data_IF_231738371051
#
_entry.id   IF_231738371051
#
_cell.length_a   1.000
_cell.length_b   1.000
_cell.length_c   1.000
_cell.angle_alpha   90.00
_cell.angle_beta   90.00
_cell.angle_gamma   90.00
#
_symmetry.space_group_name_H-M   'P 1'
#
loop_
_entity.id
_entity.type
_entity.pdbx_description
1 polymer ?
#
# COMPACT_ATOMS: atom_id res chain seq x y z
N UNK A 1 -48.42 22.18 -44.33
CA UNK A 1 -47.56 21.09 -44.48
C UNK A 1 -46.25 21.04 -43.69
N UNK A 2 -46.02 20.07 -43.42
CA UNK A 2 -44.30 19.54 -42.79
C UNK A 2 -44.32 20.35 -41.21
N UNK A 3 -44.24 19.29 -40.63
CA UNK A 3 -43.29 18.40 -39.66
C UNK A 3 -42.60 19.09 -38.66
N UNK A 4 -42.61 18.90 -37.15
CA UNK A 4 -42.88 17.86 -36.31
C UNK A 4 -40.63 17.79 -36.62
N UNK A 5 -39.96 17.98 -35.18
CA UNK A 5 -38.49 17.35 -35.15
C UNK A 5 -38.31 17.46 -33.70
N UNK A 6 -39.18 16.53 -32.76
CA UNK A 6 -39.01 16.18 -31.59
C UNK A 6 -37.32 15.24 -31.71
N UNK A 7 -36.27 16.12 -30.89
CA UNK A 7 -35.10 16.00 -30.71
C UNK A 7 -35.22 14.29 -29.93
N UNK A 8 -34.57 13.35 -30.24
CA UNK A 8 -34.95 12.16 -29.36
C UNK A 8 -33.83 12.43 -28.38
N UNK A 9 -33.78 11.71 -27.23
CA UNK A 9 -32.92 11.59 -25.78
C UNK A 9 -32.12 10.40 -26.12
N UNK A 10 -31.42 10.37 -26.92
CA UNK A 10 -29.94 9.76 -27.01
C UNK A 10 -29.61 9.15 -25.77
N UNK A 11 -30.02 7.94 -25.19
CA UNK A 11 -29.73 6.83 -24.06
C UNK A 11 -28.02 6.46 -24.42
N UNK A 12 -26.85 7.20 -23.95
CA UNK A 12 -25.91 7.10 -24.52
C UNK A 12 -25.28 5.60 -23.58
N UNK A 13 -25.31 4.76 -24.63
CA UNK A 13 -24.61 3.78 -24.40
C UNK A 13 -22.86 3.54 -24.11
N UNK A 14 -22.47 5.01 -24.15
CA UNK A 14 -20.66 4.83 -23.31
C UNK A 14 -21.06 4.97 -22.08
N UNK A 15 -21.69 5.60 -21.80
CA UNK A 15 -21.79 5.84 -20.09
C UNK A 15 -21.73 4.59 -19.12
N UNK A 16 -22.36 3.13 -19.91
CA UNK A 16 -22.53 2.44 -19.13
C UNK A 16 -21.11 1.15 -19.70
N UNK A 17 -20.35 1.30 -20.49
CA UNK A 17 -19.11 0.92 -21.00
C UNK A 17 -18.46 1.12 -19.98
N UNK A 18 -18.08 2.16 -19.17
CA UNK A 18 -16.72 3.03 -18.55
C UNK A 18 -17.69 2.83 -17.24
N UNK A 19 -19.26 2.64 -16.67
CA UNK A 19 -19.21 2.11 -15.64
C UNK A 19 -18.97 0.58 -15.13
N UNK A 20 -19.20 -0.23 -16.09
CA UNK A 20 -18.39 -1.38 -16.57
C UNK A 20 -17.57 -2.03 -16.41
N UNK A 21 -16.49 -0.83 -17.02
CA UNK A 21 -15.36 -1.15 -16.93
C UNK A 21 -14.33 -0.57 -15.79
N UNK A 22 -15.22 0.46 -15.02
CA UNK A 22 -14.94 0.57 -13.85
C UNK A 22 -14.99 -0.28 -12.75
N UNK A 23 -16.41 -1.18 -12.77
CA UNK A 23 -16.71 -2.82 -12.24
C UNK A 23 -15.73 -3.51 -12.16
N UNK A 24 -15.49 -3.73 -13.25
CA UNK A 24 -14.35 -4.95 -13.64
C UNK A 24 -13.08 -4.28 -12.89
N UNK A 25 -12.71 -3.22 -13.02
CA UNK A 25 -11.45 -2.97 -12.27
C UNK A 25 -11.36 -3.35 -11.28
N UNK A 26 -12.55 -2.73 -10.27
CA UNK A 26 -12.61 -2.99 -8.95
C UNK A 26 -12.65 -4.25 -8.63
N UNK A 27 -13.25 -5.04 -9.53
CA UNK A 27 -13.80 -6.46 -9.12
C UNK A 27 -11.84 -7.37 -9.35
N UNK A 28 -11.09 -6.78 -10.16
CA UNK A 28 -10.13 -7.72 -10.44
C UNK A 28 -9.25 -7.21 -9.21
N UNK A 29 -8.93 -6.18 -9.07
CA UNK A 29 -8.39 -5.31 -7.55
C UNK A 29 -8.76 -5.99 -6.28
N UNK A 30 -10.12 -6.04 -6.04
CA UNK A 30 -10.48 -7.15 -4.75
C UNK A 30 -10.19 -8.26 -5.01
N UNK A 31 -9.90 -9.06 -5.95
CA UNK A 31 -9.66 -10.24 -6.63
C UNK A 31 -8.09 -10.51 -6.23
N UNK A 32 -7.35 -9.52 -6.39
CA UNK A 32 -5.55 -9.66 -6.26
C UNK A 32 -5.43 -9.23 -4.48
N UNK A 33 -6.12 -8.36 -3.89
CA UNK A 33 -6.45 -8.35 -2.46
C UNK A 33 -6.33 -9.53 -1.55
N UNK A 34 -7.60 -10.36 -2.19
CA UNK A 34 -8.22 -11.55 -1.84
C UNK A 34 -6.84 -12.49 -1.71
N UNK A 35 -6.19 -12.46 -2.70
CA UNK A 35 -5.49 -13.42 -3.58
C UNK A 35 -3.89 -13.47 -2.44
N UNK A 36 -3.50 -12.44 -2.67
CA UNK A 36 -2.81 -12.17 -2.05
C UNK A 36 -2.51 -12.09 -0.20
N UNK A 37 -3.92 -12.02 0.58
CA UNK A 37 -4.16 -12.11 1.95
C UNK A 37 -4.17 -13.75 2.07
N UNK A 38 -5.07 -14.12 0.87
CA UNK A 38 -5.27 -15.49 1.08
C UNK A 38 -4.18 -16.72 0.69
N UNK A 39 -3.18 -16.19 0.03
CA UNK A 39 -1.84 -16.78 -0.11
C UNK A 39 -0.87 -17.02 0.86
N UNK A 40 -0.65 -15.55 1.91
CA UNK A 40 0.08 -15.57 2.62
C UNK A 40 -0.50 -16.12 4.41
N UNK A 41 -1.80 -16.18 3.98
CA UNK A 41 -2.60 -16.78 5.13
C UNK A 41 -3.00 -18.45 5.48
N UNK A 42 -2.60 -19.21 4.67
CA UNK A 42 -2.70 -20.21 4.41
C UNK A 42 -2.62 -21.44 5.65
N UNK A 43 -1.35 -21.02 6.47
CA UNK A 43 -0.78 -21.81 7.79
C UNK A 43 -1.10 -21.25 8.55
N UNK A 44 -1.94 -19.70 9.26
CA UNK A 44 -1.83 -19.20 10.18
C UNK A 44 -2.58 -19.12 10.80
N UNK A 45 -2.71 -19.68 12.46
CA UNK A 45 -4.00 -19.18 12.91
C UNK A 45 -4.97 -18.20 13.05
N UNK A 46 -6.41 -18.51 12.84
CA UNK A 46 -6.71 -16.76 12.08
C UNK A 46 -7.20 -15.90 13.54
N UNK A 47 -6.94 -16.16 14.81
CA UNK A 47 -6.83 -15.56 16.17
C UNK A 47 -5.41 -14.94 16.04
N UNK A 48 -4.26 -15.09 15.51
CA UNK A 48 -2.60 -14.65 15.08
C UNK A 48 -3.22 -13.63 14.46
N UNK A 49 -3.96 -13.32 13.60
CA UNK A 49 -4.56 -12.05 12.69
C UNK A 49 -5.27 -10.77 13.03
N UNK A 50 -5.90 -11.37 14.09
CA UNK A 50 -7.10 -10.17 14.58
C UNK A 50 -6.29 -9.51 15.13
N UNK A 51 -6.30 -7.72 14.34
CA UNK A 51 -6.00 -6.63 14.47
C UNK A 51 -5.09 -6.11 13.75
N UNK A 52 -4.27 -7.33 12.79
CA UNK A 52 -3.37 -6.75 12.39
C UNK A 52 -3.81 -6.38 10.60
N UNK A 53 -2.54 -5.43 10.33
CA UNK A 53 -2.57 -4.76 9.08
C UNK A 53 -1.96 -5.00 7.93
N UNK A 54 -2.38 -5.63 6.78
CA UNK A 54 -1.24 -5.83 5.70
C UNK A 54 -0.32 -4.13 5.60
N UNK A 55 0.83 -4.99 5.46
CA UNK A 55 1.84 -3.33 5.15
C UNK A 55 1.85 -3.90 3.41
N UNK A 56 1.83 -2.88 2.48
CA UNK A 56 2.18 -2.75 0.98
C UNK A 56 3.44 -1.68 1.24
N UNK A 57 4.52 -2.41 0.84
CA UNK A 57 6.01 -1.22 0.78
C UNK A 57 6.37 -1.18 -0.52
N UNK A 58 6.68 0.12 -0.50
CA UNK A 58 7.12 0.64 -2.10
C UNK A 58 8.80 1.18 -1.93
N UNK A 59 9.27 0.41 -2.07
CA UNK A 59 10.71 0.97 -2.09
C UNK A 59 11.84 1.66 -3.66
N UNK A 60 11.45 2.82 -2.69
CA UNK A 60 12.13 4.05 -4.35
C UNK A 60 13.61 4.17 -4.41
N UNK A 61 14.25 2.94 -3.37
CA UNK A 61 15.70 3.26 -2.93
C UNK A 61 16.43 1.94 -4.19
N UNK A 62 17.83 2.86 -4.64
CA UNK A 62 18.54 1.52 -5.81
C UNK A 62 18.65 0.16 -5.24
N UNK A 63 18.77 0.16 -4.11
CA UNK A 63 18.93 -1.25 -3.18
C UNK A 63 17.89 -1.87 -2.36
N UNK A 64 18.12 -3.12 -2.44
CA UNK A 64 16.89 -4.17 -1.52
C UNK A 64 17.24 -3.17 -0.01
N UNK A 65 16.39 -3.30 0.66
CA UNK A 65 16.00 -2.84 1.96
C UNK A 65 15.73 -3.80 3.27
N UNK A 66 15.92 -4.42 4.27
CA UNK A 66 15.10 -4.94 5.43
C UNK A 66 14.94 -3.76 6.11
N UNK A 67 13.77 -3.61 6.54
CA UNK A 67 12.31 -3.16 7.55
C UNK A 67 11.63 -3.94 7.92
N UNK A 68 11.49 -3.18 9.45
CA UNK A 68 10.59 -3.18 10.81
C UNK A 68 9.13 -1.98 10.88
N UNK A 69 8.11 -2.16 10.99
CA UNK A 69 7.15 -1.86 11.30
C UNK A 69 6.52 -2.03 13.00
N UNK A 70 7.27 -3.05 13.29
CA UNK A 70 7.04 -4.35 14.57
C UNK A 70 8.57 -4.64 15.23
N UNK A 71 8.70 -4.29 16.32
CA UNK A 71 9.53 -4.45 17.07
C UNK A 71 9.61 -6.61 17.24
N UNK A 72 11.08 -6.71 16.62
CA UNK A 72 11.50 -8.25 16.19
C UNK A 72 10.75 -8.87 15.30
N UNK A 73 10.20 -8.30 14.56
CA UNK A 73 9.51 -9.04 12.89
C UNK A 73 10.27 -7.83 11.90
N UNK A 74 10.65 -8.58 11.00
CA UNK A 74 11.46 -8.11 9.57
C UNK A 74 10.98 -8.76 8.23
N UNK A 75 10.91 -7.68 7.33
CA UNK A 75 10.44 -7.78 6.10
C UNK A 75 11.86 -7.12 5.02
N UNK A 76 11.36 -7.62 4.12
CA UNK A 76 12.62 -7.32 2.95
C UNK A 76 11.63 -6.55 1.68
N UNK A 77 12.25 -5.48 0.97
CA UNK A 77 11.56 -5.32 -0.30
C UNK A 77 12.71 -4.68 -1.37
N UNK A 78 12.39 -5.63 -2.41
CA UNK A 78 13.54 -5.50 -3.14
C UNK A 78 13.97 -4.04 -4.25
N UNK A 79 14.91 -4.26 -4.64
CA UNK A 79 15.56 -2.70 -4.91
C UNK A 79 14.54 -1.89 -6.33
N UNK A 80 14.01 -1.05 -6.01
CA UNK A 80 13.32 -0.43 -6.84
C UNK A 80 11.72 -1.04 -7.04
N UNK A 81 11.62 -1.62 -6.43
CA UNK A 81 10.32 -2.09 -6.16
C UNK A 81 9.04 -1.29 -6.00
N UNK A 82 8.41 -0.67 -6.60
CA UNK A 82 7.80 0.39 -6.62
C UNK A 82 6.47 -0.17 -6.89
N UNK A 83 6.16 -1.62 -7.46
CA UNK A 83 5.27 -2.29 -7.98
C UNK A 83 3.66 -2.40 -7.30
N UNK A 84 3.83 -2.22 -5.81
CA UNK A 84 2.51 -2.48 -5.24
C UNK A 84 1.98 -3.88 -5.36
N UNK A 85 2.65 -4.69 -5.58
CA UNK A 85 2.59 -6.41 -5.56
C UNK A 85 3.13 -6.77 -4.25
N UNK A 86 3.97 -6.73 -3.91
CA UNK A 86 4.62 -7.38 -2.43
C UNK A 86 4.32 -6.79 -1.43
N UNK A 87 2.83 -7.50 -1.00
CA UNK A 87 2.64 -6.97 0.58
C UNK A 87 3.01 -8.01 1.81
N UNK A 88 3.28 -7.63 2.68
CA UNK A 88 3.34 -7.95 4.10
C UNK A 88 2.45 -8.22 5.15
N UNK A 89 1.55 -9.19 5.01
CA UNK A 89 0.56 -9.70 5.84
C UNK A 89 0.32 -9.74 6.97
N UNK A 90 1.65 -10.19 7.95
CA UNK A 90 1.83 -10.17 8.90
C UNK A 90 2.61 -9.16 9.61
N UNK A 91 2.61 -8.72 11.10
CA UNK A 91 3.24 -8.41 11.76
C UNK A 91 3.19 -7.13 12.41
N UNK A 92 2.29 -6.07 11.57
CA UNK A 92 2.22 -4.71 11.42
C UNK A 92 0.59 -4.88 12.72
N UNK A 93 0.78 -4.51 13.97
CA UNK A 93 -0.71 -4.61 14.86
C UNK A 93 -0.45 -3.17 15.82
N UNK A 94 -1.12 -1.93 15.46
CA UNK A 94 -1.39 -0.67 16.04
C UNK A 94 -1.21 -0.93 17.48
N UNK A 95 -0.78 -0.97 18.22
CA UNK A 95 -1.49 -0.55 19.62
C UNK A 95 -2.64 0.12 20.50
N UNK A 96 -2.76 1.06 19.34
CA UNK A 96 -4.21 1.95 19.06
C UNK A 96 -4.37 2.45 18.55
N UNK A 97 -5.89 3.25 18.37
CA UNK A 97 -5.71 3.89 16.95
C UNK A 97 -4.82 5.35 16.67
N UNK A 98 -4.46 5.35 17.65
CA UNK A 98 -3.44 6.67 18.52
C UNK A 98 -1.94 6.33 18.40
N UNK A 99 -1.52 5.57 18.47
CA UNK A 99 -0.04 4.89 18.96
C UNK A 99 0.96 5.25 17.76
N UNK A 100 1.78 5.77 17.63
CA UNK A 100 2.73 6.24 16.43
C UNK A 100 3.13 4.93 15.52
N UNK A 101 3.54 5.49 14.45
CA UNK A 101 3.97 4.28 13.59
C UNK A 101 5.70 4.43 13.72
N UNK A 102 5.86 3.74 14.07
CA UNK A 102 7.46 3.40 14.51
C UNK A 102 7.94 2.48 13.25
N UNK A 103 8.98 3.08 12.11
CA UNK A 103 9.53 2.31 11.03
C UNK A 103 11.35 2.33 11.02
N UNK A 104 11.79 1.27 10.76
CA UNK A 104 12.98 1.02 11.11
C UNK A 104 13.60 0.57 9.87
N UNK A 105 14.91 0.67 8.94
CA UNK A 105 15.09 -0.07 7.98
C UNK A 105 16.28 0.10 7.85
N UNK A 106 17.06 -1.05 7.07
CA UNK A 106 18.56 -0.69 6.79
C UNK A 106 18.84 -0.79 5.19
N UNK A 107 19.83 -0.90 4.23
CA UNK A 107 20.18 -0.97 3.42
C UNK A 107 20.73 -2.81 3.31
N UNK A 108 19.80 -3.24 2.35
CA UNK A 108 20.46 -5.03 2.64
C UNK A 108 21.42 -5.63 1.54
N UNK A 109 21.47 -4.34 0.61
CA UNK A 109 22.89 -4.63 -0.42
C UNK A 109 23.13 -3.26 -0.84
N UNK A 110 24.18 -2.91 -1.65
CA UNK A 110 24.57 -1.96 -2.00
C UNK A 110 25.87 -1.50 -1.02
N UNK A 111 26.24 -0.19 -1.27
CA UNK A 111 27.33 0.30 -0.63
C UNK A 111 27.59 0.85 0.40
N UNK A 112 26.14 1.31 1.10
CA UNK A 112 25.41 1.84 2.63
C UNK A 112 24.99 0.17 3.09
N UNK A 113 24.99 -0.85 2.59
CA UNK A 113 24.46 -1.67 3.14
C UNK A 113 24.95 -1.88 4.62
N UNK A 114 24.47 -2.30 5.71
CA UNK A 114 24.73 -2.22 7.38
C UNK A 114 24.57 -3.77 7.67
N UNK A 115 25.05 -4.52 8.38
CA UNK A 115 24.97 -5.57 9.26
C UNK A 115 23.69 -5.96 9.53
N UNK A 116 23.24 -7.15 9.13
CA UNK A 116 21.54 -7.35 10.61
C UNK A 116 22.02 -7.20 11.94
N UNK A 117 20.39 -6.37 12.67
CA UNK A 117 20.61 -5.81 13.42
C UNK A 117 21.20 -4.09 13.70
N UNK A 118 21.83 -3.64 12.55
CA UNK A 118 22.15 -2.54 12.89
C UNK A 118 21.26 -1.72 11.87
N UNK A 119 20.37 -0.70 12.47
CA UNK A 119 19.31 -0.11 11.75
C UNK A 119 18.77 1.33 11.65
N UNK A 120 20.20 1.64 11.16
CA UNK A 120 20.41 3.26 11.12
C UNK A 120 19.40 4.14 10.62
N UNK A 121 18.48 4.09 10.08
CA UNK A 121 17.28 4.86 9.97
C UNK A 121 16.54 4.09 10.58
N UNK A 122 15.82 4.77 11.83
CA UNK A 122 14.89 5.08 12.72
C UNK A 122 13.59 5.95 12.56
N UNK A 123 12.55 6.21 12.57
CA UNK A 123 11.14 6.93 12.57
C UNK A 123 10.32 6.53 12.95
N UNK A 124 9.87 7.47 14.08
CA UNK A 124 8.78 7.56 14.73
C UNK A 124 7.48 8.82 13.54
N UNK A 125 6.39 7.94 12.72
CA UNK A 125 5.75 8.98 12.28
C UNK A 125 4.28 9.22 13.26
N UNK A 126 3.72 10.40 13.68
CA UNK A 126 2.29 10.53 14.01
C UNK A 126 1.46 9.27 13.18
N UNK A 127 0.26 8.87 13.84
CA UNK A 127 -0.34 7.45 13.32
C UNK A 127 -1.55 8.07 12.37
N UNK A 128 -0.90 7.64 10.98
CA UNK A 128 -1.43 8.03 9.91
C UNK A 128 -3.10 7.86 9.92
N UNK A 129 -4.01 8.89 9.80
CA UNK A 129 -5.36 8.58 9.96
C UNK A 129 -6.04 7.32 9.55
N UNK A 130 -6.53 6.21 10.24
CA UNK A 130 -7.32 5.68 9.92
C UNK A 130 -8.96 5.42 9.52
N UNK A 131 -9.23 5.09 7.88
CA UNK A 131 -10.23 5.11 7.60
C UNK A 131 -11.41 3.98 8.61
N UNK A 132 -12.35 3.58 8.76
CA UNK A 132 -13.35 3.07 9.34
C UNK A 132 -13.10 1.78 8.44
N UNK A 133 -13.31 0.63 8.89
CA UNK A 133 -13.33 -0.71 7.86
C UNK A 133 -12.27 -1.19 7.86
N UNK A 134 -12.02 -2.01 7.02
CA UNK A 134 -10.53 -3.34 6.43
C UNK A 134 -9.79 -2.09 5.58
N UNK A 135 -8.59 -2.25 6.27
CA UNK A 135 -7.66 -1.19 5.46
C UNK A 135 -5.94 -1.95 5.33
N UNK A 136 -5.51 -1.37 4.25
CA UNK A 136 -3.84 -1.58 4.55
C UNK A 136 -2.94 -0.54 4.67
N UNK A 137 -2.02 -1.05 5.38
CA UNK A 137 -0.87 0.56 5.89
C UNK A 137 -0.32 0.33 4.24
N UNK A 138 0.00 1.51 3.47
CA UNK A 138 0.74 1.81 2.23
C UNK A 138 2.06 2.40 3.02
N UNK A 139 3.41 1.54 3.14
CA UNK A 139 4.63 2.39 3.41
C UNK A 139 5.23 2.84 2.18
N UNK A 140 6.40 3.87 2.32
CA UNK A 140 7.26 4.35 1.06
C UNK A 140 8.76 4.60 1.73
N UNK A 141 9.34 4.25 0.93
CA UNK A 141 10.79 3.89 2.01
C UNK A 141 11.53 4.63 0.48
N UNK A 142 12.52 5.61 1.22
CA UNK A 142 13.21 6.23 0.38
C UNK A 142 14.70 6.58 0.51
N UNK A 143 15.58 7.39 -0.56
CA UNK A 143 16.84 7.35 -0.19
C UNK A 143 16.98 8.37 0.98
N UNK A 144 18.39 8.05 2.22
CA UNK A 144 18.40 9.39 2.91
C UNK A 144 17.51 8.81 4.05
N UNK A 145 16.86 7.95 4.74
CA UNK A 145 15.86 7.27 5.83
C UNK A 145 14.51 8.39 5.72
N UNK A 146 14.47 9.18 4.47
CA UNK A 146 12.83 9.56 4.33
C UNK A 146 12.14 8.11 3.97
N UNK A 147 10.82 8.26 4.86
CA UNK A 147 9.65 7.50 4.96
C UNK A 147 8.17 8.08 4.56
N UNK A 148 7.28 7.52 4.32
CA UNK A 148 6.35 8.18 4.31
C UNK A 148 5.05 6.95 4.28
N UNK A 149 3.87 7.17 5.21
CA UNK A 149 3.07 5.83 5.51
C UNK A 149 1.78 6.55 5.45
N UNK A 150 0.42 5.84 4.77
CA UNK A 150 -0.91 5.72 4.98
C UNK A 150 -1.63 4.99 4.98
N UNK A 151 -2.75 5.08 5.62
CA UNK A 151 -4.30 3.98 5.60
C UNK A 151 -4.81 4.43 4.10
N UNK A 152 -5.32 2.83 3.63
CA UNK A 152 -6.23 3.02 2.13
C UNK A 152 -6.95 2.00 2.27
N UNK A 153 -7.69 1.97 1.73
CA UNK A 153 -9.08 0.78 1.40
C UNK A 153 -8.12 -0.04 0.16
N UNK A 154 -7.18 0.43 -0.38
CA UNK A 154 -6.84 -0.03 -1.65
C UNK A 154 -5.40 0.71 -1.71
N UNK A 155 -4.16 -0.55 -1.93
CA UNK A 155 -3.26 -0.04 -2.41
C UNK A 155 -3.22 0.24 -3.71
N UNK A 156 -1.75 1.35 -3.83
CA UNK A 156 -1.76 2.11 -5.24
C UNK A 156 -1.39 0.79 -6.38
N UNK A 157 -0.62 1.08 -7.44
CA UNK A 157 0.12 0.08 -8.18
C UNK A 157 -0.31 -1.15 -8.88
N UNK A 158 -1.71 -1.50 -8.20
CA UNK A 158 -2.36 -3.13 -8.45
C UNK A 158 -2.61 -2.86 -9.64
N UNK A 159 -2.96 -1.75 -10.89
CA UNK A 159 -3.27 -1.92 -11.59
C UNK A 159 -2.32 -1.14 -12.75
N UNK A 160 -1.36 -0.70 -12.32
CA UNK A 160 -1.16 0.26 -13.52
C UNK A 160 0.81 0.16 -13.74
N UNK A 161 1.63 -1.00 -12.75
CA UNK A 161 2.42 -0.95 -13.03
C UNK A 161 3.25 -0.13 -11.62
N UNK A 162 4.66 0.83 -11.70
CA UNK A 162 5.16 1.72 -10.50
C UNK A 162 4.78 2.66 -10.30
N UNK A 163 3.90 2.68 -8.94
CA UNK A 163 3.67 3.77 -8.35
C UNK A 163 4.87 5.31 -8.55
N UNK A 164 4.36 6.35 -8.53
CA UNK A 164 4.72 7.20 -8.55
C UNK A 164 5.67 7.37 -7.42
N UNK A 165 7.26 7.77 -7.27
CA UNK A 165 7.54 8.09 -6.19
C UNK A 165 7.02 9.82 -5.72
N UNK A 166 6.08 10.68 -5.94
CA UNK A 166 5.52 11.49 -5.73
C UNK A 166 4.13 11.08 -4.82
N UNK A 167 3.98 11.81 -3.45
CA UNK A 167 2.70 11.35 -3.15
C UNK A 167 1.17 11.93 -3.31
N UNK A 168 0.59 10.86 -3.87
CA UNK A 168 -0.72 11.66 -4.25
C UNK A 168 -1.71 11.74 -2.95
N UNK A 169 -2.14 13.22 -2.90
CA UNK A 169 -3.15 13.49 -1.90
C UNK A 169 -2.76 14.00 -0.79
N UNK A 170 -3.39 13.78 0.61
CA UNK A 170 -2.84 14.69 1.61
C UNK A 170 -2.84 14.16 2.81
N UNK A 171 -3.12 12.61 2.58
CA UNK A 171 -3.74 11.74 3.69
C UNK A 171 -2.10 11.18 4.21
N UNK A 172 -1.36 11.71 3.69
CA UNK A 172 0.60 10.77 4.40
C UNK A 172 1.24 11.74 5.05
N UNK A 173 1.46 10.61 5.66
CA UNK A 173 2.21 11.05 6.78
C UNK A 173 3.89 10.64 6.84
N UNK A 174 4.81 11.67 6.84
CA UNK A 174 6.06 11.58 6.18
C UNK A 174 7.35 12.19 7.41
N UNK A 175 8.70 11.91 7.25
CA UNK A 175 9.18 12.63 7.63
C UNK A 175 9.92 13.26 6.83
N UNK A 176 10.44 14.64 7.28
CA UNK A 176 11.86 15.25 6.63
C UNK A 176 12.54 14.64 6.40
#
# INVERSE_FOLDING_TARGET
>A
MSERGQGKSGRSKLGRWVALGVLAVMAVVAGTYVYVERSQTQNVPRSALEGTVTVYAYNFTPYDIAYSTTTGQRWFADANDATGKNAYGFGYKPTSSEAPLEVSWRYDSGPQATEEGNYPFHVTLPQPKRPAGEVVLELRLYPEGKVAARYAKTPLGVASGNVDPELPGNDWVSNR
#
